data_IF_714879428680
#
_entry.id   IF_714879428680
#
_cell.length_a   1.000
_cell.length_b   1.000
_cell.length_c   1.000
_cell.angle_alpha   90.00
_cell.angle_beta   90.00
_cell.angle_gamma   90.00
#
_symmetry.space_group_name_H-M   'P 1'
#
loop_
_entity.id
_entity.type
_entity.pdbx_description
1 polymer ?
#
# COMPACT_ATOMS: atom_id res chain seq x y z
N UNK A 1 -24.78 14.17 -2.36
CA UNK A 1 -24.39 15.67 -0.92
C UNK A 1 -23.65 14.84 -0.60
N UNK A 2 -22.12 14.31 -0.50
CA UNK A 2 -21.83 13.42 -0.13
C UNK A 2 -21.07 14.17 1.37
N UNK A 3 -21.27 13.69 2.13
CA UNK A 3 -20.97 13.82 3.55
C UNK A 3 -19.39 13.33 3.78
N UNK A 4 -18.86 14.38 4.09
CA UNK A 4 -16.76 14.39 4.35
C UNK A 4 -17.10 13.19 5.68
N UNK A 5 -16.31 12.07 5.12
CA UNK A 5 -16.05 10.88 5.67
C UNK A 5 -14.84 11.11 6.53
N UNK A 6 -14.99 12.00 7.82
CA UNK A 6 -13.88 12.09 8.94
C UNK A 6 -14.20 11.04 9.70
N UNK A 7 -13.46 10.40 10.11
CA UNK A 7 -14.02 9.66 11.45
C UNK A 7 -14.24 10.06 12.45
N UNK A 8 -15.26 9.57 12.82
CA UNK A 8 -15.87 10.30 13.80
C UNK A 8 -14.92 10.67 15.09
N UNK A 9 -15.11 11.89 15.88
CA UNK A 9 -14.70 12.31 16.75
C UNK A 9 -14.46 11.60 18.29
N UNK A 10 -15.56 10.55 18.28
CA UNK A 10 -15.61 10.14 19.60
C UNK A 10 -14.21 8.63 19.58
N UNK A 11 -13.58 8.23 18.10
CA UNK A 11 -12.74 7.02 18.36
C UNK A 11 -11.15 7.94 17.99
N UNK A 12 -10.59 8.84 18.22
CA UNK A 12 -9.44 9.75 17.72
C UNK A 12 -8.53 9.49 18.87
N UNK A 13 -8.93 8.59 20.03
CA UNK A 13 -7.58 7.90 20.82
C UNK A 13 -8.12 6.93 21.83
N UNK A 14 -8.68 5.84 21.37
CA UNK A 14 -8.23 4.28 21.10
C UNK A 14 -6.98 4.01 21.06
N UNK A 15 -6.42 3.91 21.27
CA UNK A 15 -4.67 3.53 21.66
C UNK A 15 -5.29 1.92 21.34
N UNK A 16 -5.69 0.89 20.47
CA UNK A 16 -5.66 -0.29 20.36
C UNK A 16 -4.54 -0.21 19.53
N UNK A 17 -3.13 -0.76 19.97
CA UNK A 17 -2.02 -1.32 20.05
C UNK A 17 -1.82 -2.66 19.32
N UNK A 18 -2.94 -3.23 18.70
CA UNK A 18 -3.35 -3.84 17.74
C UNK A 18 -2.07 -3.89 16.33
N UNK A 19 -0.88 -4.52 16.83
CA UNK A 19 0.09 -4.55 15.81
C UNK A 19 -0.62 -5.18 13.82
N UNK A 20 -1.05 -5.84 14.32
CA UNK A 20 -1.91 -6.93 13.19
C UNK A 20 -3.14 -6.37 12.51
N UNK A 21 -3.38 -5.27 13.14
CA UNK A 21 -3.96 -3.68 12.23
C UNK A 21 -2.66 -3.48 11.47
N UNK A 22 -2.84 -4.04 10.99
CA UNK A 22 -1.37 -3.33 9.50
C UNK A 22 -1.29 -3.78 7.93
N UNK A 23 -1.07 -2.68 6.81
CA UNK A 23 -1.17 -3.32 5.67
C UNK A 23 0.43 -2.94 5.26
N UNK A 24 0.98 -3.20 4.40
CA UNK A 24 2.31 -3.05 4.01
C UNK A 24 1.94 -1.72 2.64
N UNK A 25 3.32 -0.66 3.21
CA UNK A 25 3.45 0.49 2.22
C UNK A 25 3.00 0.29 0.28
N UNK A 26 2.34 1.43 0.02
CA UNK A 26 1.99 1.31 -0.90
C UNK A 26 3.13 2.49 -1.87
N UNK A 27 3.21 1.92 -2.44
CA UNK A 27 4.46 2.60 -3.75
C UNK A 27 3.90 3.25 -4.55
N UNK A 28 2.33 3.00 -4.80
CA UNK A 28 1.48 3.57 -6.04
C UNK A 28 0.77 4.50 -5.69
N UNK A 29 1.25 4.87 -4.35
CA UNK A 29 0.01 6.01 -4.21
C UNK A 29 0.55 7.22 -4.79
N UNK A 30 -0.29 8.08 -5.28
CA UNK A 30 0.30 9.52 -5.79
C UNK A 30 -1.08 10.37 -5.75
N UNK A 31 -0.81 11.57 -5.92
CA UNK A 31 -1.73 12.93 -5.79
C UNK A 31 -1.12 14.45 -6.14
N UNK A 32 -1.17 14.91 -7.13
CA UNK A 32 -1.06 16.33 -7.25
C UNK A 32 -1.54 17.25 -6.95
N UNK A 33 -2.42 17.06 -5.69
CA UNK A 33 -3.58 17.81 -4.96
C UNK A 33 -2.63 19.20 -4.51
N UNK A 34 -3.05 20.68 -4.53
CA UNK A 34 -2.12 21.44 -4.15
C UNK A 34 -1.66 21.58 -2.58
N UNK A 35 -3.35 21.43 -2.08
CA UNK A 35 -3.11 21.54 -0.56
C UNK A 35 -1.91 20.21 0.46
N UNK A 36 -2.03 19.05 -0.39
CA UNK A 36 -1.02 18.00 -0.17
C UNK A 36 0.17 18.32 -0.66
N UNK A 37 0.66 19.08 -2.04
CA UNK A 37 1.89 19.20 -1.84
C UNK A 37 2.27 20.75 -1.04
N UNK A 38 1.54 21.35 -0.56
CA UNK A 38 1.87 22.15 0.34
C UNK A 38 2.38 21.82 1.81
N UNK A 39 1.51 20.93 2.23
CA UNK A 39 1.67 20.30 3.65
C UNK A 39 3.37 19.42 3.06
N UNK A 40 3.67 18.60 2.57
CA UNK A 40 4.57 18.01 2.02
C UNK A 40 6.02 18.83 1.92
N UNK A 41 5.43 20.18 1.39
CA UNK A 41 6.67 21.35 1.51
C UNK A 41 6.96 21.84 2.43
N UNK A 42 6.05 22.05 3.04
CA UNK A 42 6.30 22.91 4.51
C UNK A 42 6.98 21.59 5.95
N UNK A 43 6.50 20.11 5.48
CA UNK A 43 7.16 19.32 6.34
C UNK A 43 8.44 18.85 6.25
N UNK A 44 8.73 19.25 4.82
CA UNK A 44 10.37 18.95 3.90
C UNK A 44 11.43 19.83 4.60
N UNK A 45 10.35 20.85 4.42
CA UNK A 45 11.26 22.23 4.81
C UNK A 45 12.02 22.51 6.18
N UNK A 46 11.01 21.73 7.01
CA UNK A 46 10.93 21.81 8.44
C UNK A 46 11.94 20.29 9.00
N UNK A 47 11.98 18.95 8.60
CA UNK A 47 12.62 17.91 8.63
C UNK A 47 14.02 17.95 7.71
N UNK A 48 14.16 18.11 7.08
CA UNK A 48 15.20 17.74 5.65
C UNK A 48 15.41 19.21 5.21
N UNK A 49 16.09 20.10 5.73
CA UNK A 49 16.53 21.61 5.29
C UNK A 49 18.48 21.43 4.79
N UNK A 50 18.57 19.98 5.13
CA UNK A 50 20.06 19.91 4.46
C UNK A 50 19.90 19.19 3.03
N UNK A 51 18.89 18.69 2.80
CA UNK A 51 18.79 18.25 1.45
C UNK A 51 18.96 19.27 0.32
N UNK A 52 18.25 20.34 0.34
CA UNK A 52 17.76 21.48 -0.62
C UNK A 52 19.24 22.54 -0.96
N UNK A 53 20.57 22.20 -0.60
CA UNK A 53 21.82 22.70 -0.61
C UNK A 53 22.98 21.85 -1.39
N UNK A 54 22.85 20.67 -1.46
CA UNK A 54 24.13 20.04 -2.11
C UNK A 54 24.07 18.88 -2.64
N UNK A 55 23.54 18.54 -3.93
CA UNK A 55 23.87 17.35 -4.38
C UNK A 55 25.37 17.01 -4.86
N UNK A 56 25.94 16.08 -3.91
CA UNK A 56 27.03 15.73 -4.05
C UNK A 56 26.89 14.91 -5.91
N UNK A 57 28.11 14.81 -6.72
CA UNK A 57 27.63 14.45 -8.15
C UNK A 57 27.78 12.93 -8.02
N UNK A 58 26.95 12.17 -7.43
CA UNK A 58 27.29 10.75 -8.03
C UNK A 58 25.86 10.26 -8.76
N UNK A 59 26.00 8.63 -9.13
CA UNK A 59 24.88 7.93 -9.97
C UNK A 59 23.46 8.75 -9.50
N UNK A 60 22.40 9.83 -10.69
CA UNK A 60 22.11 10.54 -10.36
C UNK A 60 20.66 9.15 -9.87
N UNK A 61 20.05 9.30 -8.64
CA UNK A 61 19.05 8.23 -8.18
C UNK A 61 17.96 8.99 -9.09
N UNK A 62 17.16 7.74 -9.82
CA UNK A 62 15.69 7.93 -10.45
C UNK A 62 14.72 8.79 -9.95
N UNK A 63 15.07 8.17 -8.14
CA UNK A 63 13.87 9.61 -7.20
C UNK A 63 14.83 10.08 -6.37
N UNK A 64 14.08 10.72 -6.46
CA UNK A 64 14.48 12.42 -4.97
C UNK A 64 13.97 11.77 -3.88
N UNK A 65 14.89 12.28 -2.50
CA UNK A 65 14.10 11.61 -1.62
C UNK A 65 13.00 12.40 -1.21
N UNK A 66 12.48 13.52 -1.77
CA UNK A 66 11.57 14.64 -1.46
C UNK A 66 10.21 13.76 -2.57
N UNK A 67 10.36 12.57 -3.36
CA UNK A 67 9.55 11.73 -3.61
C UNK A 67 9.00 10.84 -2.72
N UNK A 68 10.03 10.30 -1.93
CA UNK A 68 9.76 9.19 -1.12
C UNK A 68 9.08 9.82 -0.09
N UNK A 69 9.66 11.21 0.56
CA UNK A 69 8.77 10.71 1.74
C UNK A 69 7.29 11.87 1.53
N UNK A 70 6.84 12.15 -0.07
CA UNK A 70 5.53 12.49 -0.83
C UNK A 70 4.87 11.55 -0.60
N UNK A 71 5.62 10.06 -0.97
CA UNK A 71 4.35 8.72 -1.40
C UNK A 71 4.56 8.30 0.06
N UNK A 72 5.55 8.18 1.16
CA UNK A 72 5.53 8.24 2.58
C UNK A 72 4.52 8.96 3.15
N UNK A 73 4.36 9.94 3.27
CA UNK A 73 3.23 10.97 3.63
C UNK A 73 1.99 10.93 3.54
N UNK A 74 1.70 10.55 1.78
CA UNK A 74 0.66 10.51 1.20
C UNK A 74 -0.30 8.97 1.75
N UNK A 75 0.76 7.85 1.96
CA UNK A 75 0.02 6.41 1.94
C UNK A 75 0.26 6.20 3.70
N UNK A 76 0.56 7.39 4.44
CA UNK A 76 0.07 7.45 5.69
C UNK A 76 -0.97 8.18 5.98
N UNK A 77 -1.47 9.01 5.17
CA UNK A 77 -2.34 9.60 5.27
C UNK A 77 -3.64 8.97 4.66
N UNK A 78 -3.43 8.16 3.51
CA UNK A 78 -4.66 6.88 3.27
C UNK A 78 -5.23 6.06 4.76
N UNK A 79 -3.92 5.54 5.27
CA UNK A 79 -3.85 4.67 5.96
C UNK A 79 -4.79 5.17 7.53
N UNK A 80 -4.39 6.36 7.69
CA UNK A 80 -4.71 7.42 8.90
C UNK A 80 -6.38 7.62 8.71
N UNK A 81 -6.92 7.62 7.61
CA UNK A 81 -8.18 7.68 7.00
C UNK A 81 -9.19 6.83 6.85
N UNK A 82 -8.71 5.82 6.48
CA UNK A 82 -9.15 4.32 6.69
C UNK A 82 -9.30 3.93 8.23
N UNK A 83 -8.39 4.20 8.81
CA UNK A 83 -8.59 3.89 10.72
C UNK A 83 -6.80 4.35 11.07
N UNK A 84 -7.57 5.29 12.11
CA UNK A 84 -6.40 6.03 12.99
C UNK A 84 -5.23 5.20 13.64
N UNK A 85 -6.07 3.63 13.93
CA UNK A 85 -4.97 2.82 14.94
C UNK A 85 -4.21 1.62 13.89
N UNK A 86 -4.08 1.85 12.61
CA UNK A 86 -3.70 0.64 11.11
C UNK A 86 -2.06 1.55 11.19
N UNK A 87 -1.74 0.05 11.26
CA UNK A 87 0.05 0.44 10.92
C UNK A 87 0.69 0.90 9.43
N UNK A 88 1.62 1.14 8.52
CA UNK A 88 1.63 1.16 7.44
C UNK A 88 3.16 0.01 8.35
N UNK A 89 3.41 -0.91 7.50
CA UNK A 89 3.91 -2.39 7.25
C UNK A 89 5.25 -1.90 6.31
N UNK A 90 6.57 -1.64 6.98
CA UNK A 90 8.30 -0.90 5.92
C UNK A 90 9.19 -1.68 6.02
N UNK A 91 10.07 -1.94 4.98
CA UNK A 91 11.44 -2.39 4.63
C UNK A 91 12.03 -2.12 5.29
N UNK A 92 13.17 -2.18 6.84
CA UNK A 92 13.73 -1.27 7.47
C UNK A 92 15.69 -1.98 6.28
N UNK A 93 15.44 -2.77 5.71
CA UNK A 93 16.80 -3.42 5.21
C UNK A 93 16.67 -2.88 3.98
N UNK A 94 17.78 -2.62 3.14
CA UNK A 94 18.23 -2.52 1.61
C UNK A 94 17.89 -3.24 0.73
N UNK A 95 17.53 -4.41 1.14
CA UNK A 95 17.30 -5.66 0.51
C UNK A 95 16.03 -5.91 -0.08
N UNK A 96 15.07 -5.30 1.10
CA UNK A 96 13.64 -4.99 0.79
C UNK A 96 12.87 -3.69 -0.79
N UNK A 97 14.16 -3.01 -0.53
CA UNK A 97 13.83 -2.10 -1.60
C UNK A 97 14.41 -2.34 -3.11
N UNK A 98 13.39 -2.59 -3.79
CA UNK A 98 13.43 -2.65 -5.52
C UNK A 98 13.51 -1.92 -6.33
N UNK A 99 14.43 -0.71 -6.44
CA UNK A 99 14.46 0.53 -7.07
C UNK A 99 14.25 0.28 -8.47
N UNK A 100 14.65 -0.32 -9.05
CA UNK A 100 14.75 -0.69 -10.44
C UNK A 100 13.79 -1.45 -11.30
N UNK A 101 12.98 -2.31 -10.03
CA UNK A 101 11.83 -3.09 -10.61
C UNK A 101 10.88 -2.27 -11.29
N UNK A 102 10.23 -2.79 -12.17
CA UNK A 102 9.40 -2.41 -13.42
C UNK A 102 7.92 -2.17 -12.02
N UNK A 103 7.76 -3.00 -10.98
CA UNK A 103 6.54 -3.21 -10.13
C UNK A 103 6.88 -2.01 -9.23
N UNK A 104 8.01 -0.94 -9.15
CA UNK A 104 8.21 -0.13 -8.34
C UNK A 104 8.58 1.34 -9.33
N UNK A 105 7.57 1.68 -9.95
CA UNK A 105 7.75 2.81 -10.73
C UNK A 105 8.02 4.15 -10.29
N UNK A 106 7.72 4.38 -9.19
CA UNK A 106 8.22 5.62 -8.33
C UNK A 106 9.77 5.22 -7.79
N UNK A 107 11.09 4.16 -7.75
CA UNK A 107 11.36 4.24 -8.08
C UNK A 107 12.25 4.04 -6.29
N UNK A 108 11.22 4.09 -5.42
CA UNK A 108 11.69 3.92 -4.09
C UNK A 108 12.86 2.63 -3.72
N UNK A 109 13.16 3.35 -2.99
CA UNK A 109 14.71 3.05 -2.54
C UNK A 109 14.75 3.12 -1.08
N UNK A 110 16.07 2.31 -1.08
CA UNK A 110 16.46 2.14 0.82
C UNK A 110 16.39 3.60 1.44
N UNK A 111 16.52 4.57 0.39
CA UNK A 111 16.65 6.21 1.00
C UNK A 111 15.60 6.51 2.13
N UNK A 112 14.26 5.50 1.67
CA UNK A 112 12.93 5.94 2.75
C UNK A 112 13.36 5.12 4.19
N UNK A 113 14.46 4.66 4.32
CA UNK A 113 14.77 4.03 5.35
C UNK A 113 15.19 5.56 6.12
N UNK A 114 16.10 6.03 5.74
CA UNK A 114 16.50 7.50 6.30
C UNK A 114 15.67 8.43 6.53
N UNK A 115 14.96 8.36 5.75
CA UNK A 115 13.50 9.58 6.03
C UNK A 115 12.71 8.83 7.30
N UNK A 116 12.41 7.66 7.82
CA UNK A 116 11.50 6.79 8.21
C UNK A 116 12.15 7.24 9.34
N UNK A 117 13.80 7.15 9.71
CA UNK A 117 15.00 6.91 11.10
C UNK A 117 14.49 8.87 11.56
N UNK A 118 14.77 9.42 10.87
CA UNK A 118 14.41 10.63 10.90
C UNK A 118 13.41 11.69 11.54
N UNK A 119 12.17 11.40 10.69
CA UNK A 119 10.70 11.47 11.58
C UNK A 119 10.43 10.40 12.64
N UNK A 120 10.52 9.69 12.72
CA UNK A 120 10.87 8.50 14.26
C UNK A 120 11.50 9.53 15.44
N UNK A 121 12.56 10.18 15.37
CA UNK A 121 13.27 11.07 15.94
C UNK A 121 12.91 11.98 16.13
N UNK A 122 11.82 13.09 15.51
CA UNK A 122 11.16 13.94 15.62
C UNK A 122 10.10 13.41 16.38
N UNK A 123 9.83 12.35 16.51
CA UNK A 123 8.54 11.74 17.15
C UNK A 123 6.99 12.55 16.04
N UNK A 124 7.06 12.38 14.96
CA UNK A 124 6.56 12.34 13.78
C UNK A 124 5.58 10.84 13.39
N UNK A 125 6.45 9.75 13.45
CA UNK A 125 5.99 8.50 13.45
C UNK A 125 6.46 8.09 14.53
N UNK A 126 5.52 6.95 15.18
CA UNK A 126 5.14 6.32 16.17
C UNK A 126 6.43 4.97 15.50
N UNK A 127 6.93 4.11 15.50
CA UNK A 127 7.69 3.05 15.06
C UNK A 127 7.49 1.71 15.91
N UNK A 128 7.15 0.51 15.18
CA UNK A 128 7.88 -0.69 16.16
C UNK A 128 8.42 -1.77 15.24
N UNK A 129 9.50 -2.17 15.38
CA UNK A 129 10.34 -3.03 14.69
C UNK A 129 10.09 -4.38 15.04
N UNK A 130 10.17 -4.78 13.21
CA UNK A 130 9.43 -5.96 12.83
C UNK A 130 10.94 -7.12 13.34
N UNK A 131 9.86 -8.29 13.59
CA UNK A 131 10.79 -9.42 14.24
C UNK A 131 11.53 -10.19 12.38
N UNK A 132 12.39 -11.16 12.81
CA UNK A 132 12.35 -11.73 11.58
C UNK A 132 11.36 -12.14 10.58
N UNK A 133 11.33 -12.74 9.31
CA UNK A 133 10.55 -12.52 8.59
C UNK A 133 9.17 -11.52 8.80
N UNK A 134 9.27 -10.24 9.48
CA UNK A 134 8.00 -9.29 9.56
C UNK A 134 8.30 -8.28 9.14
N UNK A 135 7.49 -7.42 8.65
CA UNK A 135 7.81 -5.75 8.21
C UNK A 135 7.88 -5.28 9.85
N UNK A 136 9.14 -3.89 10.05
CA UNK A 136 9.02 -3.01 10.67
C UNK A 136 6.92 -2.62 10.29
N UNK A 137 6.59 -1.41 11.65
CA UNK A 137 5.46 -1.12 11.41
C UNK A 137 5.79 0.39 11.79
N UNK A 138 5.19 1.35 11.35
CA UNK A 138 4.67 2.50 11.46
C UNK A 138 3.82 3.55 11.32
N UNK A 139 2.94 4.67 12.18
CA UNK A 139 1.74 5.04 12.21
C UNK A 139 2.35 6.50 12.20
N UNK A 140 1.31 7.42 11.96
CA UNK A 140 1.49 9.05 12.18
C UNK A 140 1.20 8.92 13.80
N UNK A 141 2.48 9.77 14.24
CA UNK A 141 1.93 10.28 15.64
C UNK A 141 1.12 11.22 15.81
N UNK A 142 0.51 11.49 17.18
CA UNK A 142 -0.62 12.26 17.25
C UNK A 142 -0.22 13.73 16.63
N UNK A 143 1.05 14.48 16.68
CA UNK A 143 1.25 16.11 15.77
C UNK A 143 0.88 15.74 14.16
N UNK A 144 1.61 14.47 13.80
CA UNK A 144 1.15 14.47 12.49
C UNK A 144 -0.26 14.14 12.16
N UNK A 145 -0.91 13.26 12.76
CA UNK A 145 -2.45 13.24 12.81
C UNK A 145 -3.32 14.81 12.88
N UNK A 146 -3.09 15.25 13.62
CA UNK A 146 -3.45 16.97 14.06
C UNK A 146 -3.28 17.00 12.63
N UNK A 147 -2.31 17.39 11.85
CA UNK A 147 -2.06 18.32 10.24
C UNK A 147 -2.97 17.34 9.82
N UNK A 148 -2.95 16.14 9.53
CA UNK A 148 -3.93 15.52 8.66
C UNK A 148 -5.33 16.01 9.15
N UNK A 149 -5.62 16.06 9.99
CA UNK A 149 -7.51 16.43 10.31
C UNK A 149 -7.25 17.90 9.94
N UNK A 150 -6.43 18.98 9.53
CA UNK A 150 -6.94 19.97 9.43
C UNK A 150 -6.41 20.42 7.96
N UNK A 151 -5.93 19.28 7.41
CA UNK A 151 -5.72 19.36 5.86
C UNK A 151 -6.89 18.95 4.97
N UNK A 152 -7.39 20.39 4.59
CA UNK A 152 -8.46 20.01 3.30
C UNK A 152 -7.90 18.71 1.84
N UNK A 153 -8.38 17.68 2.22
CA UNK A 153 -7.68 17.11 1.21
C UNK A 153 -8.51 15.66 0.99
N UNK A 154 -9.47 15.94 0.09
CA UNK A 154 -10.52 14.34 -0.47
C UNK A 154 -9.52 13.25 -0.59
N UNK A 155 -9.64 12.59 -0.29
CA UNK A 155 -9.28 10.98 -0.55
C UNK A 155 -9.68 10.17 -2.26
N UNK A 156 -10.53 11.32 -2.48
CA UNK A 156 -10.85 10.93 -4.36
C UNK A 156 -9.98 11.58 -5.35
N UNK A 157 -8.86 12.21 -4.16
CA UNK A 157 -7.39 13.07 -5.30
C UNK A 157 -6.13 12.31 -5.21
N UNK A 158 -6.87 10.75 -4.08
CA UNK A 158 -5.37 10.11 -4.31
C UNK A 158 -5.39 8.76 -5.34
N UNK A 159 -4.51 8.74 -6.25
CA UNK A 159 -4.82 7.96 -7.18
C UNK A 159 -3.71 6.69 -6.52
N UNK A 160 -4.40 5.79 -6.39
CA UNK A 160 -4.03 4.07 -5.86
C UNK A 160 -3.39 3.62 -7.17
N UNK A 161 -3.65 3.28 -8.20
CA UNK A 161 -2.58 2.89 -9.33
C UNK A 161 -1.56 3.40 -10.21
N UNK A 162 -1.15 4.89 -9.58
CA UNK A 162 -0.63 5.32 -10.25
C UNK A 162 1.01 4.79 -10.95
N UNK A 163 0.86 4.74 -11.98
CA UNK A 163 2.26 3.92 -12.71
C UNK A 163 2.02 2.47 -12.51
N UNK A 164 1.64 1.72 -12.06
CA UNK A 164 1.07 0.40 -11.56
C UNK A 164 1.21 -0.54 -12.85
N UNK A 165 2.29 -1.42 -12.85
CA UNK A 165 2.33 -2.69 -14.27
C UNK A 165 0.56 -3.43 -13.58
N UNK A 166 -0.42 -3.39 -14.45
CA UNK A 166 -1.47 -4.91 -14.73
C UNK A 166 -0.94 -6.21 -14.60
N UNK A 167 0.05 -5.93 -14.76
CA UNK A 167 0.61 -7.51 -15.59
C UNK A 167 2.06 -8.15 -14.14
N UNK A 168 1.31 -9.31 -13.90
CA UNK A 168 2.64 -9.69 -12.76
C UNK A 168 3.35 -10.89 -13.32
N UNK A 169 4.28 -11.16 -13.39
CA UNK A 169 4.97 -12.42 -13.27
C UNK A 169 5.58 -13.08 -12.46
N UNK A 170 5.42 -14.25 -12.10
CA UNK A 170 5.90 -14.69 -10.84
C UNK A 170 6.44 -16.14 -11.42
N UNK A 171 8.08 -16.10 -10.49
CA UNK A 171 8.64 -17.37 -10.35
C UNK A 171 7.87 -18.58 -9.89
N UNK A 172 8.99 -19.85 -10.01
CA UNK A 172 8.75 -20.44 -9.27
C UNK A 172 8.75 -20.54 -7.50
N UNK A 173 8.45 -21.20 -6.65
CA UNK A 173 8.68 -21.35 -5.67
C UNK A 173 9.87 -22.10 -5.03
N UNK A 174 10.49 -21.10 -4.37
CA UNK A 174 11.92 -21.49 -4.15
C UNK A 174 11.76 -22.47 -3.14
N UNK A 175 12.46 -23.70 -3.42
CA UNK A 175 12.43 -25.10 -2.37
C UNK A 175 13.12 -24.72 -1.26
N UNK A 176 12.19 -24.85 0.11
CA UNK A 176 13.21 -24.32 1.35
C UNK A 176 14.34 -25.42 1.20
N UNK A 177 15.15 -24.65 2.01
CA UNK A 177 16.35 -25.55 2.17
C UNK A 177 16.18 -26.50 3.65
N UNK A 178 16.51 -27.87 3.20
CA UNK A 178 16.26 -28.58 3.85
C UNK A 178 16.10 -28.52 5.73
N UNK A 179 17.06 -27.47 6.30
CA UNK A 179 16.77 -27.33 7.65
C UNK A 179 15.27 -26.22 7.63
N UNK A 180 14.77 -25.71 6.72
CA UNK A 180 13.64 -25.11 7.17
C UNK A 180 12.22 -26.04 7.00
N UNK A 181 12.17 -27.02 6.88
CA UNK A 181 11.14 -28.02 6.48
C UNK A 181 10.71 -28.45 7.58
N UNK A 182 11.42 -28.65 8.93
CA UNK A 182 11.14 -28.95 10.01
C UNK A 182 9.99 -28.21 10.77
N UNK A 183 9.98 -26.62 10.97
CA UNK A 183 9.16 -25.44 11.68
C UNK A 183 7.83 -24.90 11.15
N UNK A 184 7.69 -25.11 9.79
CA UNK A 184 6.90 -24.01 9.40
C UNK A 184 5.64 -24.53 7.75
N UNK A 185 4.69 -25.21 8.45
CA UNK A 185 3.60 -24.63 6.80
C UNK A 185 3.23 -23.35 6.44
N UNK A 186 4.95 -22.75 6.44
CA UNK A 186 4.42 -21.07 5.32
C UNK A 186 4.78 -21.78 3.68
N UNK A 187 2.68 -20.95 2.94
CA UNK A 187 3.80 -21.04 1.85
C UNK A 187 4.63 -20.44 1.18
N UNK A 188 5.26 -21.26 0.79
CA UNK A 188 6.75 -20.73 -0.47
C UNK A 188 6.27 -18.86 -1.28
N UNK A 189 6.86 -18.14 -1.18
CA UNK A 189 6.57 -16.99 -2.30
C UNK A 189 6.98 -17.44 -3.08
N UNK A 190 6.59 -17.20 -4.19
CA UNK A 190 6.87 -17.25 -5.52
C UNK A 190 7.58 -15.41 -5.39
N UNK A 191 8.75 -15.47 -6.25
CA UNK A 191 9.51 -14.20 -6.30
C UNK A 191 8.75 -13.42 -7.83
N UNK A 192 8.90 -12.01 -7.50
CA UNK A 192 8.07 -11.48 -8.73
C UNK A 192 9.19 -11.39 -9.70
N UNK A 193 9.14 -11.99 -10.94
CA UNK A 193 10.14 -11.59 -12.27
C UNK A 193 9.59 -10.11 -12.74
N UNK A 194 11.06 -9.97 -13.41
CA UNK A 194 11.35 -8.81 -14.40
C UNK A 194 11.33 -9.27 -15.72
N UNK A 195 10.84 -8.93 -16.73
CA UNK A 195 10.30 -9.51 -17.90
C UNK A 195 10.56 -8.38 -18.96
N UNK A 196 11.19 -8.41 -20.11
CA UNK A 196 11.00 -7.31 -21.28
C UNK A 196 9.58 -7.58 -22.03
N UNK A 197 9.16 -6.24 -22.36
CA UNK A 197 7.70 -6.43 -23.16
C UNK A 197 7.69 -7.03 -24.41
N UNK A 198 6.61 -7.54 -24.77
CA UNK A 198 6.07 -7.98 -26.07
C UNK A 198 5.15 -7.51 -26.54
N UNK A 199 4.83 -7.61 -27.67
CA UNK A 199 3.18 -6.67 -28.39
C UNK A 199 2.16 -7.97 -27.71
N UNK A 200 2.34 -8.94 -26.78
CA UNK A 200 1.31 -9.94 -26.67
C UNK A 200 0.89 -8.99 -24.78
N UNK A 201 2.44 -8.90 -24.33
CA UNK A 201 2.03 -8.23 -23.01
C UNK A 201 2.03 -6.51 -22.84
N UNK A 202 2.22 -5.94 -24.02
CA UNK A 202 1.91 -4.94 -24.03
C UNK A 202 0.08 -4.75 -24.35
N UNK A 203 -0.15 -5.13 -25.57
CA UNK A 203 -1.35 -5.67 -25.63
C UNK A 203 -2.29 -5.75 -24.49
N UNK A 204 -2.01 -7.13 -23.81
CA UNK A 204 -2.62 -7.25 -22.29
C UNK A 204 -3.05 -6.21 -21.82
N UNK A 205 -1.72 -5.46 -20.97
CA UNK A 205 -1.24 -3.84 -20.03
C UNK A 205 -2.42 -2.68 -20.86
N UNK A 206 -2.61 -2.87 -22.15
CA UNK A 206 -3.53 -2.11 -22.70
C UNK A 206 -4.84 -2.04 -22.09
N UNK A 207 -5.30 -3.16 -22.60
CA UNK A 207 -6.79 -3.84 -22.09
C UNK A 207 -6.88 -3.84 -20.39
N UNK A 208 -6.05 -4.31 -19.50
CA UNK A 208 -6.26 -4.09 -18.31
C UNK A 208 -5.97 -2.35 -17.53
N UNK A 209 -5.03 -1.50 -18.32
CA UNK A 209 -5.61 -0.15 -18.01
C UNK A 209 -6.20 0.49 -18.26
N UNK A 210 -7.30 -0.03 -19.49
CA UNK A 210 -8.62 0.55 -19.48
C UNK A 210 -9.82 0.22 -18.55
N UNK A 211 -9.29 -1.24 -18.49
CA UNK A 211 -10.74 -1.81 -17.35
C UNK A 211 -10.45 -1.51 -15.90
N UNK A 212 -9.04 -0.99 -16.00
CA UNK A 212 -8.91 -0.08 -14.30
C UNK A 212 -9.25 1.00 -14.33
N UNK A 213 -9.62 1.78 -15.27
CA UNK A 213 -9.56 3.37 -15.72
C UNK A 213 -11.05 3.19 -15.27
N UNK A 214 -11.97 2.62 -16.07
CA UNK A 214 -13.55 2.58 -15.90
C UNK A 214 -13.99 1.65 -14.62
N UNK A 215 -12.66 0.92 -13.63
CA UNK A 215 -13.03 0.96 -12.25
C UNK A 215 -13.03 2.32 -11.21
N UNK A 216 -11.79 2.70 -11.89
CA UNK A 216 -11.59 4.05 -10.85
C UNK A 216 -12.96 4.80 -10.84
N UNK A 217 -13.63 5.15 -12.22
CA UNK A 217 -14.55 6.08 -12.89
C UNK A 217 -16.21 5.74 -11.76
N UNK A 218 -16.28 4.10 -10.99
CA UNK A 218 -17.09 3.72 -10.59
C UNK A 218 -16.76 3.46 -9.05
N UNK A 219 -17.80 4.49 -8.45
CA UNK A 219 -18.10 3.85 -7.02
C UNK A 219 -18.94 2.02 -6.97
N UNK A 220 -18.29 1.27 -6.20
CA UNK A 220 -18.06 -0.15 -5.91
C UNK A 220 -18.69 0.10 -4.41
N UNK A 221 -19.80 -0.10 -3.92
CA UNK A 221 -20.29 -0.87 -2.85
C UNK A 221 -20.84 -2.27 -2.23
N UNK A 222 -20.91 -2.07 -1.38
CA UNK A 222 -21.96 -3.23 -0.82
C UNK A 222 -23.26 -2.63 0.36
N UNK A 223 -24.47 -2.50 -0.33
CA UNK A 223 -25.84 -1.91 0.17
C UNK A 223 -26.27 -2.16 2.04
N UNK A 224 -25.96 -3.69 1.69
CA UNK A 224 -25.99 -4.23 2.72
C UNK A 224 -25.27 -3.61 4.23
N UNK A 225 -24.15 -2.90 3.94
CA UNK A 225 -22.74 -2.75 4.91
C UNK A 225 -23.28 -1.26 5.65
N UNK A 226 -23.23 -1.16 6.52
CA UNK A 226 -23.43 0.14 7.34
C UNK A 226 -21.94 0.73 7.69
N UNK A 227 -20.60 0.19 7.60
CA UNK A 227 -19.41 0.41 7.70
C UNK A 227 -18.40 -0.35 6.30
N UNK A 228 -17.24 0.75 5.61
CA UNK A 228 -16.67 0.54 4.73
C UNK A 228 -15.71 -0.79 4.53
N UNK A 229 -16.27 -1.81 5.54
CA UNK A 229 -15.44 -2.99 5.73
C UNK A 229 -15.98 -3.73 5.62
N UNK A 230 -15.79 -5.11 5.36
CA UNK A 230 -16.57 -6.56 5.89
C UNK A 230 -15.23 -7.76 7.09
N UNK A 231 -15.74 -8.46 7.48
CA UNK A 231 -14.87 -9.38 8.28
C UNK A 231 -14.89 -10.52 7.75
N UNK A 232 -13.55 -11.47 7.81
CA UNK A 232 -13.60 -12.89 7.31
C UNK A 232 -12.30 -13.46 8.18
N UNK A 233 -13.21 -14.12 8.21
CA UNK A 233 -12.21 -15.20 9.30
C UNK A 233 -11.12 -15.77 8.92
N UNK A 234 -9.65 -15.56 9.50
CA UNK A 234 -8.22 -16.14 8.99
C UNK A 234 -8.57 -17.57 9.70
N UNK A 235 -8.27 -18.43 9.32
CA UNK A 235 -8.13 -19.94 9.96
C UNK A 235 -6.58 -19.48 9.68
N UNK A 236 -5.86 -19.23 11.20
CA UNK A 236 -4.49 -19.73 11.83
C UNK A 236 -4.29 -21.18 11.66
N UNK A 237 -3.22 -21.50 11.24
CA UNK A 237 -2.36 -23.18 11.88
C UNK A 237 -1.66 -22.51 13.34
N UNK A 238 -2.70 -22.97 13.87
CA UNK A 238 -2.39 -22.65 15.54
C UNK A 238 -3.65 -22.07 15.88
N UNK A 239 -4.26 -22.80 17.07
CA UNK A 239 -5.25 -21.88 18.00
C UNK A 239 -5.95 -20.79 18.29
N UNK A 240 -5.91 -19.76 17.29
CA UNK A 240 -6.48 -18.81 17.39
C UNK A 240 -7.50 -18.42 16.06
N UNK A 241 -8.65 -18.54 16.16
CA UNK A 241 -9.31 -17.72 14.47
C UNK A 241 -9.30 -16.25 15.46
N UNK A 242 -8.67 -15.40 14.07
CA UNK A 242 -8.74 -13.72 14.11
C UNK A 242 -9.77 -13.30 12.96
N UNK A 243 -10.32 -12.73 13.42
CA UNK A 243 -11.48 -11.68 12.37
C UNK A 243 -10.58 -10.70 11.61
N UNK A 244 -10.06 -10.17 10.14
CA UNK A 244 -9.49 -9.90 9.72
C UNK A 244 -10.30 -8.57 8.84
N UNK A 245 -10.34 -7.11 9.16
CA UNK A 245 -11.31 -6.27 8.47
C UNK A 245 -10.61 -6.07 7.21
N UNK A 246 -11.63 -6.17 6.02
CA UNK A 246 -11.01 -5.56 4.81
C UNK A 246 -12.10 -4.83 4.36
N UNK A 247 -11.11 -3.67 4.26
CA UNK A 247 -11.56 -2.52 3.81
C UNK A 247 -12.20 -1.86 2.48
N UNK A 248 -13.27 -1.80 2.27
CA UNK A 248 -13.76 -1.08 0.96
C UNK A 248 -13.22 0.40 0.65
N UNK A 249 -12.44 0.56 -0.43
CA UNK A 249 -12.02 1.42 -0.39
C UNK A 249 -11.07 2.07 -2.08
N UNK A 250 -10.71 2.78 -2.36
CA UNK A 250 -10.32 2.69 -3.65
C UNK A 250 -9.29 2.15 -3.81
N UNK A 251 -8.31 2.33 -2.92
CA UNK A 251 -6.87 0.97 -2.85
C UNK A 251 -7.16 -0.24 -3.30
N UNK A 252 -8.27 -0.91 -3.24
CA UNK A 252 -8.57 -2.24 -4.04
C UNK A 252 -9.40 -2.22 -5.11
N UNK A 253 -9.60 -1.44 -5.79
CA UNK A 253 -10.03 -1.13 -7.23
C UNK A 253 -9.33 -1.73 -8.31
N UNK A 254 -7.95 -1.58 -7.76
CA UNK A 254 -6.95 -1.92 -9.42
C UNK A 254 -6.98 -3.63 -9.27
N UNK A 255 -7.64 -3.87 -10.50
CA UNK A 255 -7.20 -5.48 -10.85
C UNK A 255 -6.29 -5.78 -11.98
N UNK A 256 -5.58 -7.25 -11.59
CA UNK A 256 -3.69 -6.99 -12.37
C UNK A 256 -3.95 -9.17 -12.56
N UNK A 257 -3.07 -9.33 -13.81
CA UNK A 257 -3.23 -10.62 -14.04
C UNK A 257 -2.14 -10.83 -13.44
N UNK A 258 -2.08 -12.57 -12.76
CA UNK A 258 -1.15 -13.16 -12.09
C UNK A 258 -0.93 -14.09 -13.48
N UNK A 259 0.28 -14.57 -13.40
CA UNK A 259 1.22 -15.06 -14.49
C UNK A 259 2.26 -15.91 -13.45
N UNK A 260 2.09 -17.50 -13.37
CA UNK A 260 3.13 -18.27 -12.01
C UNK A 260 4.68 -18.90 -13.01
N UNK A 261 5.14 -19.66 -12.46
CA UNK A 261 6.15 -20.24 -13.11
C UNK A 261 7.14 -19.68 -13.97
N UNK A 262 7.57 -18.56 -14.21
CA UNK A 262 7.95 -17.61 -15.55
C UNK A 262 7.14 -17.64 -16.99
N UNK A 263 6.70 -18.37 -16.32
CA UNK A 263 5.26 -18.76 -18.01
C UNK A 263 4.37 -18.25 -18.24
N UNK A 264 4.03 -17.31 -19.27
CA UNK A 264 2.30 -16.53 -19.80
C UNK A 264 1.57 -17.79 -20.28
N UNK A 265 1.94 -18.82 -20.18
CA UNK A 265 0.63 -19.84 -20.14
C UNK A 265 0.15 -20.09 -19.07
N UNK A 266 0.62 -20.09 -18.27
CA UNK A 266 0.30 -20.84 -16.64
C UNK A 266 -0.26 -20.01 -15.69
N UNK A 267 -1.24 -19.61 -15.34
CA UNK A 267 -2.04 -18.58 -14.60
C UNK A 267 -3.21 -17.43 -15.34
N UNK A 268 -2.46 -16.31 -15.34
CA UNK A 268 -3.58 -15.77 -15.95
C UNK A 268 -4.54 -14.93 -15.46
N UNK A 269 -4.50 -15.59 -13.98
CA UNK A 269 -6.25 -15.27 -13.37
C UNK A 269 -6.27 -13.93 -12.91
N UNK A 270 -7.11 -12.97 -12.68
CA UNK A 270 -7.32 -11.89 -12.10
C UNK A 270 -7.26 -11.87 -10.87
N UNK A 271 -6.77 -11.08 -10.28
CA UNK A 271 -6.33 -10.55 -8.64
C UNK A 271 -6.80 -9.33 -8.60
N UNK A 272 -7.11 -8.42 -7.21
CA UNK A 272 -6.87 -7.04 -6.77
C UNK A 272 -8.18 -6.52 -6.27
N UNK A 273 -9.40 -6.64 -6.74
CA UNK A 273 -10.42 -6.21 -6.33
C UNK A 273 -11.59 -6.78 -5.10
N UNK A 274 -11.56 -5.88 -4.32
CA UNK A 274 -12.26 -6.36 -3.02
C UNK A 274 -13.44 -7.08 -3.02
N UNK A 275 -14.01 -6.54 -4.17
CA UNK A 275 -14.98 -7.89 -4.35
C UNK A 275 -15.04 -9.58 -4.92
N UNK A 276 -14.01 -9.46 -4.76
CA UNK A 276 -13.39 -11.02 -5.01
C UNK A 276 -12.81 -11.77 -3.71
N UNK A 277 -12.89 -11.04 -2.59
CA UNK A 277 -12.60 -11.44 -1.45
C UNK A 277 -13.84 -11.44 0.42
N UNK A 278 -15.22 -11.06 -0.55
CA UNK A 278 -15.99 -10.63 -0.11
C UNK A 278 -17.30 -12.49 0.21
N UNK A 279 -18.03 -11.69 1.12
CA UNK A 279 -18.38 -13.61 1.08
C UNK A 279 -19.46 -13.29 0.25
N UNK A 280 -19.70 -15.20 0.11
CA UNK A 280 -20.77 -15.33 -1.05
C UNK A 280 -22.25 -14.69 -0.80
N UNK A 281 -22.51 -14.44 0.96
CA UNK A 281 -23.64 -14.04 1.23
C UNK A 281 -23.91 -12.29 0.82
N UNK A 282 -22.98 -11.58 0.79
CA UNK A 282 -22.99 -9.93 0.51
C UNK A 282 -22.83 -9.61 -0.67
N UNK A 283 -22.34 -11.10 -1.65
CA UNK A 283 -22.15 -10.58 -3.36
C UNK A 283 -23.44 -10.33 -4.01
N UNK A 284 -24.57 -10.47 -3.82
CA UNK A 284 -25.71 -9.99 -4.51
C UNK A 284 -26.04 -8.51 -3.86
N UNK A 285 -25.22 -7.74 -3.24
CA UNK A 285 -25.55 -6.61 -2.43
C UNK A 285 -24.71 -5.42 -3.15
N UNK A 286 -23.61 -6.12 -3.65
CA UNK A 286 -22.84 -5.37 -4.16
C UNK A 286 -23.31 -3.84 -5.45
N UNK A 287 -22.95 -2.68 -5.15
CA UNK A 287 -23.52 -2.05 -6.17
C UNK A 287 -22.67 -1.00 -6.39
N UNK A 288 -22.72 -1.02 -8.25
CA UNK A 288 -22.36 -0.14 -8.82
C UNK A 288 -23.07 1.38 -9.00
N UNK A 289 -22.13 1.81 -8.40
CA UNK A 289 -22.84 4.00 -9.21
C UNK A 289 -21.91 4.73 -9.73
N UNK A 290 -22.47 5.18 -10.98
CA UNK A 290 -22.25 6.03 -11.64
C UNK A 290 -21.38 7.45 -11.28
#
# INVERSE_FOLDING_TARGET
MYLEGYPSMNNCFSTSNDINNSRPLDVHVWSDYPEFNQLVNKLWVKYFPSEDSTVRPGPKSKATSKVHFKTLLLDLYVCWMTDPNMYLGVHMSNSGWKANSRYNALHLSYRMIGIIKELVAEDVLEFQKGRQGTLSRIRAAEQLQLLFRDLKFPVSEVVFDYLRDPIILRGMSEEPDEMEVQTSSKKLKKPTLEYDDTPETIRMRGVLNKYNELLNKKSLDVFSLEEPYFERIKKKVGKEEKDVRHYITGRNHFVRRIFNNGSWELGGRFYGGWWQQISKELRPDIMIND
#
